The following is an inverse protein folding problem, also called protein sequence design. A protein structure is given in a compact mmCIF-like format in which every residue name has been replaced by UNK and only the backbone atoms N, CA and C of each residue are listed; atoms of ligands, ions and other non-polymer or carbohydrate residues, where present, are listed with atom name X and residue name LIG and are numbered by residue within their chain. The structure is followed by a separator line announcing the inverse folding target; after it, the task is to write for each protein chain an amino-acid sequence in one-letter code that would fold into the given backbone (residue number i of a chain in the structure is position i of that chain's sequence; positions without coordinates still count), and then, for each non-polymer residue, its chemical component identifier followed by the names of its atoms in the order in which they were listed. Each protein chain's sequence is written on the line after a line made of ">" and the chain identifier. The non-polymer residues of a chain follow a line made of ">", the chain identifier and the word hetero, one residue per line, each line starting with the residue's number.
data_IF_332808406405
#
_entry.id   IF_332808406405
#
_cell.length_a   1.000
_cell.length_b   1.000
_cell.length_c   1.000
_cell.angle_alpha   90.00
_cell.angle_beta   90.00
_cell.angle_gamma   90.00
#
_symmetry.space_group_name_H-M   'P 1'
#
loop_
_entity.id
_entity.type
_entity.pdbx_description
1 polymer ?
#
# COMPACT_ATOMS: atom_id res chain seq x y z
N UNK A 1 4.52 -0.35 3.89
CA UNK A 1 3.34 -1.34 4.12
C UNK A 1 3.38 -1.11 1.99
N UNK A 2 3.16 -2.49 1.59
CA UNK A 2 3.40 -2.39 -0.15
C UNK A 2 2.16 -2.01 -0.86
N UNK A 3 1.19 -3.18 -1.82
CA UNK A 3 -0.06 -2.58 -2.17
C UNK A 3 -1.20 -2.63 -1.47
N UNK A 4 -1.77 -3.75 -1.24
CA UNK A 4 -3.69 -3.99 -1.31
C UNK A 4 -3.83 -3.22 0.50
N UNK A 5 -2.77 -3.28 1.48
CA UNK A 5 -3.60 -2.68 2.41
C UNK A 5 -3.51 -1.02 2.17
N UNK A 6 -2.91 -0.18 1.22
CA UNK A 6 -2.75 1.21 1.12
C UNK A 6 -3.89 1.21 0.22
N UNK A 7 -4.32 0.13 -0.87
CA UNK A 7 -5.95 0.37 -1.23
C UNK A 7 -7.19 -0.18 -0.41
N UNK A 8 -6.67 -0.77 0.38
CA UNK A 8 -7.85 -1.11 1.52
C UNK A 8 -8.27 0.05 2.44
N UNK A 9 -7.50 0.94 2.73
CA UNK A 9 -7.08 2.12 3.47
C UNK A 9 -7.77 3.33 2.54
N UNK A 10 -7.78 3.18 1.65
CA UNK A 10 -8.11 4.55 0.33
C UNK A 10 -9.75 4.63 0.43
N UNK A 11 -10.29 2.89 0.48
CA UNK A 11 -11.45 2.93 0.33
C UNK A 11 -12.19 2.43 -1.14
N UNK A 12 -13.33 3.09 -1.15
CA UNK A 12 -14.27 3.46 -2.56
C UNK A 12 -13.25 4.67 -3.30
N UNK A 13 -12.79 5.97 -2.83
CA UNK A 13 -12.20 6.87 -3.41
C UNK A 13 -10.83 6.55 -4.11
N UNK A 14 -11.53 6.50 -5.54
CA UNK A 14 -10.64 6.39 -6.78
C UNK A 14 -9.11 7.42 -6.40
N UNK A 15 -9.54 8.78 -6.59
CA UNK A 15 -8.42 9.55 -5.84
C UNK A 15 -7.78 9.06 -5.10
N UNK A 16 -7.95 9.23 -4.09
CA UNK A 16 -7.31 8.25 -3.24
C UNK A 16 -6.35 7.06 -3.24
N UNK A 17 -6.90 5.96 -4.25
CA UNK A 17 -6.43 4.60 -4.77
C UNK A 17 -5.56 5.22 -5.34
N UNK A 18 -6.00 6.50 -6.72
CA UNK A 18 -4.34 6.97 -7.61
C UNK A 18 -3.54 7.41 -6.62
N UNK A 19 -3.90 8.27 -5.61
CA UNK A 19 -2.78 8.74 -5.24
C UNK A 19 -1.91 7.82 -4.02
N UNK A 20 -2.21 6.90 -3.34
CA UNK A 20 -1.49 5.68 -2.77
C UNK A 20 -0.83 5.32 -4.15
N UNK A 21 -0.89 4.68 -5.07
CA UNK A 21 -0.32 3.99 -6.11
C UNK A 21 0.59 4.64 -6.18
N UNK A 22 1.04 6.00 -6.53
CA UNK A 22 1.84 7.45 -6.48
C UNK A 22 2.53 8.06 -5.24
N UNK A 23 2.48 7.19 -4.12
CA UNK A 23 3.30 7.50 -2.98
C UNK A 23 4.57 7.33 -2.97
N UNK A 24 4.95 6.62 -3.49
CA UNK A 24 6.73 5.78 -3.70
C UNK A 24 6.93 6.60 -5.01
N UNK A 25 6.34 6.93 -5.93
CA UNK A 25 6.87 7.51 -7.14
C UNK A 25 6.93 9.59 -7.50
N UNK A 26 6.30 9.75 -6.50
CA UNK A 26 6.37 11.27 -6.08
C UNK A 26 7.43 11.30 -4.66
N UNK A 27 8.26 12.08 -5.66
CA UNK A 27 9.40 12.51 -4.78
C UNK A 27 9.16 13.91 -4.23
N UNK A 28 9.32 14.09 -2.92
CA UNK A 28 9.31 15.60 -2.21
C UNK A 28 8.03 16.23 -2.03
N UNK A 29 7.75 17.90 -2.20
CA UNK A 29 6.77 18.36 -1.81
C UNK A 29 5.30 18.10 -3.00
N UNK A 30 4.43 17.48 -1.69
CA UNK A 30 2.79 16.96 -2.96
C UNK A 30 2.50 17.92 -3.27
N UNK A 31 2.14 18.90 -2.58
CA UNK A 31 1.81 20.27 -3.03
C UNK A 31 2.42 20.81 -4.47
N UNK A 32 3.63 20.31 -4.73
CA UNK A 32 4.36 20.78 -5.92
C UNK A 32 4.30 19.46 -6.94
N UNK A 33 3.54 18.74 -6.70
CA UNK A 33 3.20 17.80 -7.56
C UNK A 33 2.15 17.82 -8.79
N UNK A 34 2.72 17.94 -9.53
CA UNK A 34 2.26 18.43 -11.44
C UNK A 34 1.92 17.06 -12.15
N UNK A 35 0.65 16.89 -12.60
CA UNK A 35 0.43 15.59 -14.02
C UNK A 35 -1.15 16.13 -14.54
N UNK A 36 -1.34 15.96 -15.60
CA UNK A 36 -2.36 16.21 -16.42
C UNK A 36 -3.41 15.29 -15.60
N UNK A 37 -4.84 16.22 -14.79
CA UNK A 37 -5.91 15.93 -13.97
C UNK A 37 -5.29 15.77 -12.47
N UNK A 38 -4.36 15.90 -12.36
CA UNK A 38 -3.94 15.88 -10.75
C UNK A 38 -5.13 16.87 -10.02
N UNK A 39 -5.66 16.46 -9.01
CA UNK A 39 -6.47 17.05 -7.81
C UNK A 39 -6.26 16.74 -6.79
N UNK A 40 -6.59 17.82 -5.47
CA UNK A 40 -6.00 17.79 -4.40
C UNK A 40 -6.49 16.87 -3.29
N UNK A 41 -7.56 15.65 -3.84
CA UNK A 41 -7.82 14.53 -3.25
C UNK A 41 -7.08 13.56 -3.94
N UNK A 42 -6.38 13.63 -4.85
CA UNK A 42 -5.54 12.65 -5.24
C UNK A 42 -4.03 12.95 -4.50
N UNK A 43 -3.69 14.45 -4.65
CA UNK A 43 -2.38 14.77 -3.25
C UNK A 43 -2.61 14.17 -2.12
N UNK A 44 -3.95 14.15 -1.62
CA UNK A 44 -4.04 13.55 -0.30
C UNK A 44 -4.14 12.18 -0.38
N UNK A 45 -4.43 11.55 -1.17
CA UNK A 45 -3.91 10.25 -1.52
C UNK A 45 -2.65 9.87 -1.58
N UNK A 46 -1.88 10.78 -2.47
CA UNK A 46 -0.07 10.67 -1.86
C UNK A 46 0.42 10.55 -0.69
N UNK A 47 -0.17 11.60 0.00
CA UNK A 47 0.06 11.80 1.78
C UNK A 47 -0.50 10.88 2.62
N UNK A 48 -1.31 10.39 2.08
CA UNK A 48 -2.01 8.99 2.50
C UNK A 48 -1.06 8.36 2.75
N UNK A 49 -0.46 7.61 1.09
CA UNK A 49 0.86 6.53 1.55
C UNK A 49 1.26 6.92 2.25
N UNK A 50 1.95 7.91 2.76
CA UNK A 50 3.30 8.39 3.10
C UNK A 50 3.00 8.28 4.68
N UNK A 51 1.86 8.58 4.80
CA UNK A 51 0.80 8.79 6.36
C UNK A 51 1.05 7.31 6.95
N UNK A 52 0.58 6.19 5.81
CA UNK A 52 0.62 4.91 6.08
C UNK A 52 2.22 4.35 6.31
N UNK A 53 2.68 4.17 5.58
CA UNK A 53 4.49 4.11 5.53
C UNK A 53 5.22 4.89 6.85
N UNK A 54 4.63 6.09 7.13
CA UNK A 54 5.80 6.50 8.55
C UNK A 54 5.18 5.84 9.88
N UNK A 55 3.87 5.84 9.90
CA UNK A 55 2.81 4.76 11.36
C UNK A 55 3.29 3.88 11.19
N UNK A 56 3.54 2.82 9.88
CA UNK A 56 4.10 1.34 9.90
C UNK A 56 5.57 1.49 10.44
N UNK A 57 6.38 2.10 9.98
CA UNK A 57 7.96 2.52 10.17
C UNK A 57 7.95 2.58 11.52
N UNK A 58 6.83 2.98 12.37
CA UNK A 58 7.32 3.63 13.73
C UNK A 58 6.62 2.18 14.59
N UNK A 59 5.79 1.73 14.45
CA UNK A 59 4.44 0.73 14.94
C UNK A 59 5.39 -0.33 15.59
N UNK A 60 5.65 -0.43 17.40
CA UNK A 60 6.06 -1.46 17.78
C UNK A 60 5.73 -2.81 17.33
N UNK A 61 4.68 -3.35 16.21
CA UNK A 61 4.64 -4.79 16.36
C UNK A 61 5.12 -4.70 15.00
N UNK A 62 5.25 -3.76 14.02
CA UNK A 62 6.06 -3.75 12.82
C UNK A 62 8.04 -3.92 13.09
N UNK A 63 8.05 -3.26 14.46
CA UNK A 63 9.32 -3.87 14.75
C UNK A 63 9.64 -4.69 15.20
N UNK A 64 8.92 -5.53 15.90
CA UNK A 64 9.08 -6.98 16.29
C UNK A 64 8.98 -8.43 15.00
N UNK A 65 8.29 -7.91 14.24
CA UNK A 65 8.33 -8.38 12.73
C UNK A 65 9.36 -8.09 11.98
N UNK A 66 9.83 -6.98 11.87
CA UNK A 66 11.11 -6.64 11.21
C UNK A 66 12.12 -7.08 11.55
N UNK A 67 12.57 -7.41 12.72
CA UNK A 67 13.69 -8.33 14.11
C UNK A 67 13.49 -9.48 13.79
N UNK A 68 12.70 -10.05 13.08
CA UNK A 68 12.62 -11.29 13.23
C UNK A 68 13.43 -12.16 11.84
N UNK A 69 13.49 -11.28 10.55
CA UNK A 69 14.29 -11.22 9.49
C UNK A 69 15.20 -10.84 9.59
N UNK A 70 15.71 -9.76 10.49
CA UNK A 70 16.62 -9.06 10.73
C UNK A 70 18.42 -9.59 10.06
N UNK A 71 18.04 -10.44 11.00
CA UNK A 71 19.66 -11.42 10.95
C UNK A 71 20.09 -12.12 9.47
N UNK A 72 18.76 -12.91 8.88
CA UNK A 72 18.91 -12.60 7.57
C UNK A 72 19.47 -11.75 6.55
N UNK A 73 18.35 -10.92 7.06
CA UNK A 73 17.49 -10.04 5.44
C UNK A 73 18.09 -8.17 5.90
N UNK A 74 18.72 -7.74 7.26
CA UNK A 74 18.74 -6.78 7.75
C UNK A 74 17.93 -5.63 7.01
N UNK A 75 18.58 -4.54 6.52
CA UNK A 75 17.72 -3.59 6.27
C UNK A 75 15.98 -3.48 5.30
N UNK A 76 16.49 -4.98 4.69
CA UNK A 76 15.53 -5.43 3.30
C UNK A 76 14.54 -5.80 4.19
N UNK A 77 14.50 -6.48 5.38
CA UNK A 77 13.35 -6.81 6.55
C UNK A 77 11.96 -6.43 6.45
N UNK A 78 12.28 -4.99 5.97
CA UNK A 78 10.93 -3.91 6.12
C UNK A 78 10.11 -4.12 4.60
N UNK A 79 10.86 -4.35 3.74
CA UNK A 79 10.60 -4.74 2.15
C UNK A 79 9.12 -6.09 2.17
N UNK A 80 10.00 -7.19 3.30
CA UNK A 80 9.59 -8.90 3.18
C UNK A 80 8.63 -8.12 4.17
N UNK A 81 8.23 -7.73 5.19
CA UNK A 81 7.48 -7.52 6.36
C UNK A 81 6.19 -6.74 5.33
N UNK A 82 6.57 -5.78 4.80
CA UNK A 82 5.16 -4.66 3.67
C UNK A 82 4.64 -5.79 3.08
N UNK A 83 5.37 -7.07 2.12
CA UNK A 83 4.59 -8.06 1.53
C UNK A 83 3.55 -9.09 2.31
N UNK A 84 4.64 -9.36 3.40
CA UNK A 84 3.58 -10.20 4.25
C UNK A 84 2.38 -9.99 5.13
N UNK A 85 2.27 -8.50 5.35
CA UNK A 85 1.21 -8.08 5.70
C UNK A 85 -0.22 -7.75 4.32
N UNK A 86 0.90 -7.17 3.21
CA UNK A 86 -0.34 -8.33 2.25
C UNK A 86 -0.99 -9.34 2.11
N UNK A 87 -0.48 -10.35 2.48
CA UNK A 87 -0.41 -11.27 2.57
C UNK A 87 -1.44 -12.36 3.37
N UNK A 88 -1.29 -11.43 4.73
CA UNK A 88 -1.86 -11.65 5.95
C UNK A 88 -3.29 -11.44 5.85
N UNK A 89 -3.53 -10.02 4.79
CA UNK A 89 -4.54 -9.10 4.81
C UNK A 89 -5.20 -9.90 3.66
N UNK A 90 -4.73 -10.59 2.67
CA UNK A 90 -5.29 -10.62 1.27
C UNK A 90 -5.54 -12.11 2.04
N UNK A 91 -4.99 -13.03 2.60
CA UNK A 91 -5.67 -14.40 3.49
C UNK A 91 -6.83 -14.32 4.36
N UNK A 92 -7.00 -13.47 4.86
CA UNK A 92 -7.96 -13.23 5.64
C UNK A 92 -9.05 -12.47 5.56
N UNK A 93 -9.15 -12.03 4.22
CA UNK A 93 -9.88 -10.69 3.32
C UNK A 93 -11.26 -10.64 3.98
N UNK A 94 -11.57 -11.82 3.87
CA UNK A 94 -13.35 -11.63 4.38
C UNK A 94 -13.23 -11.08 5.62
N UNK A 95 -12.83 -11.00 6.63
CA UNK A 95 -12.76 -10.46 7.92
C UNK A 95 -12.88 -8.60 8.09
N UNK A 96 -12.01 -8.62 6.68
CA UNK A 96 -11.73 -6.57 6.41
C UNK A 96 -12.85 -6.37 5.41
N UNK A 97 -13.18 -6.71 4.41
CA UNK A 97 -13.75 -6.11 3.25
C UNK A 97 -15.20 -7.30 3.12
N UNK A 98 -15.96 -6.76 2.72
CA UNK A 98 -18.02 -7.76 2.30
C UNK A 98 -17.72 -8.12 0.94
N UNK A 99 -16.62 -7.58 -0.15
CA UNK A 99 -17.01 -7.97 -1.68
C UNK A 99 -15.67 -9.03 -1.59
N UNK A 100 -15.73 -9.91 -2.17
CA UNK A 100 -14.64 -10.91 -2.46
C UNK A 100 -13.05 -10.25 -3.10
N UNK A 101 -12.23 -10.64 -2.48
CA UNK A 101 -11.21 -10.02 -2.99
C UNK A 101 -10.57 -10.41 -4.41
N UNK A 102 -10.98 -11.19 -5.03
CA UNK A 102 -11.09 -10.75 -6.73
C UNK A 102 -11.83 -9.86 -7.39
N UNK A 103 -13.12 -9.49 -6.88
CA UNK A 103 -13.85 -8.26 -7.38
C UNK A 103 -13.24 -7.21 -6.90
N UNK A 104 -12.77 -7.32 -5.65
CA UNK A 104 -12.13 -5.87 -5.60
C UNK A 104 -10.80 -5.57 -6.30
N UNK A 105 -10.05 -6.75 -6.49
CA UNK A 105 -8.78 -6.44 -6.59
C UNK A 105 -8.98 -5.89 -8.32
N UNK A 106 -10.15 -6.24 -9.43
CA UNK A 106 -10.52 -6.21 -10.62
C UNK A 106 -10.95 -4.81 -10.38
N UNK A 107 -11.45 -4.47 -9.44
CA UNK A 107 -12.24 -2.80 -9.16
C UNK A 107 -11.34 -1.52 -9.83
N UNK A 108 -9.90 -2.15 -8.10
CA UNK A 108 -8.73 -1.65 -8.60
C UNK A 108 -8.11 -1.50 -10.14
N UNK A 109 -7.78 -2.21 -10.67
CA UNK A 109 -7.36 -2.45 -11.63
C UNK A 109 -7.81 -1.68 -12.75
N UNK A 110 -9.06 -1.59 -12.64
CA UNK A 110 -9.66 -0.92 -13.94
C UNK A 110 -9.94 0.62 -13.67
N UNK A 111 -10.04 1.05 -12.37
CA UNK A 111 -9.66 1.93 -11.73
C UNK A 111 -8.42 2.71 -12.34
N UNK A 112 -7.20 2.07 -12.29
CA UNK A 112 -5.83 2.08 -12.68
C UNK A 112 -5.56 2.29 -13.95
N UNK A 113 -6.28 1.41 -14.57
CA UNK A 113 -6.15 1.08 -16.18
C UNK A 113 -6.74 2.90 -16.85
N UNK A 114 -8.29 3.11 -15.97
CA UNK A 114 -9.00 4.03 -16.82
C UNK A 114 -8.29 5.09 -16.41
N UNK A 115 -7.56 5.27 -16.44
CA UNK A 115 -6.74 6.61 -15.30
C UNK A 115 -5.23 6.79 -16.00
N UNK A 116 -4.87 6.05 -16.60
CA UNK A 116 -3.25 5.62 -17.02
C UNK A 116 -3.06 7.51 -17.58
N UNK A 117 -3.92 8.41 -18.26
CA UNK A 117 -3.76 9.44 -18.89
C UNK A 117 -3.02 10.17 -17.40
N UNK A 118 -3.46 10.07 -16.07
CA UNK A 118 -3.15 11.03 -15.05
C UNK A 118 -2.48 10.27 -14.01
N UNK A 119 -1.57 8.83 -14.61
CA UNK A 119 -0.55 8.42 -14.01
C UNK A 119 0.59 8.75 -14.76
N UNK A 120 1.87 8.92 -14.13
CA UNK A 120 3.34 9.02 -15.33
C UNK A 120 3.20 7.94 -15.64
N UNK A 121 4.16 8.06 -17.07
CA UNK A 121 4.26 6.39 -18.09
C UNK A 121 5.26 6.24 -17.40
N UNK A 122 6.47 6.33 -16.23
CA UNK A 122 7.28 5.67 -15.74
C UNK A 122 6.67 4.80 -14.87
N UNK A 123 5.03 4.72 -14.22
CA UNK A 123 4.42 3.87 -13.75
C UNK A 123 3.38 3.06 -14.35
N UNK A 124 3.24 3.36 -15.64
CA UNK A 124 2.41 2.62 -16.57
C UNK A 124 2.72 0.52 -16.82
N UNK A 125 4.43 0.82 -16.83
CA UNK A 125 4.81 -0.59 -16.58
C UNK A 125 4.55 -1.22 -15.46
N UNK A 126 4.30 -0.84 -14.24
CA UNK A 126 3.75 -1.19 -13.13
C UNK A 126 2.46 -1.82 -13.49
N UNK A 127 1.68 -0.38 -13.22
CA UNK A 127 -0.07 -1.13 -13.59
C UNK A 127 -0.29 -2.65 -14.57
N UNK A 128 0.51 -2.16 -15.21
CA UNK A 128 0.47 -3.21 -16.82
C UNK A 128 0.71 -4.47 -16.31
N UNK A 129 1.84 -4.25 -15.57
CA UNK A 129 2.01 -5.87 -14.85
C UNK A 129 1.53 -6.46 -13.55
N UNK A 130 0.99 -5.44 -12.93
CA UNK A 130 -0.16 -5.73 -11.44
C UNK A 130 -1.31 -6.33 -12.01
N UNK A 131 -2.00 -5.40 -12.77
CA UNK A 131 -3.01 -6.22 -13.56
C UNK A 131 -3.44 -7.56 -14.52
N UNK A 132 -1.74 -7.58 -15.04
CA UNK A 132 -1.80 -8.81 -16.05
C UNK A 132 -1.91 -10.14 -15.25
N UNK A 133 -1.32 -9.77 -14.14
CA UNK A 133 -0.30 -11.06 -13.10
C UNK A 133 -1.44 -11.13 -12.01
N UNK A 134 -2.73 -10.05 -11.95
CA UNK A 134 -3.82 -10.37 -10.52
C UNK A 134 -3.09 -10.47 -9.34
N UNK A 135 -2.10 -9.53 -8.79
CA UNK A 135 -1.16 -9.19 -8.06
C UNK A 135 -1.53 -9.41 -6.29
N UNK A 136 -2.68 -8.35 -6.57
CA UNK A 136 -3.67 -8.33 -5.22
C UNK A 136 -4.39 -9.35 -4.67
N UNK A 137 -4.87 -10.07 -5.72
CA UNK A 137 -5.55 -11.58 -5.24
C UNK A 137 -4.12 -12.40 -4.82
N UNK A 138 -3.07 -12.69 -5.87
CA UNK A 138 -2.37 -13.32 -5.29
C UNK A 138 -1.80 -13.38 -4.29
N UNK A 139 -1.64 -12.29 -3.89
CA UNK A 139 -1.38 -11.77 -1.93
C UNK A 139 -1.73 -12.79 -1.15
N UNK A 140 -3.05 -13.68 -1.56
CA UNK A 140 -3.75 -14.65 -0.53
C UNK A 140 -2.97 -16.25 -0.78
N UNK A 141 -1.90 -16.53 -1.44
CA UNK A 141 -1.48 -17.63 -1.97
C UNK A 141 0.39 -17.57 -1.60
N UNK A 142 0.69 -18.74 -1.06
CA UNK A 142 2.10 -19.02 -0.08
C UNK A 142 3.05 -18.37 -1.86
N UNK A 143 2.78 -19.14 -3.03
CA UNK A 143 3.53 -19.10 -4.26
C UNK A 143 3.35 -17.42 -4.57
N UNK A 144 2.26 -16.90 -4.99
CA UNK A 144 2.21 -15.27 -4.55
C UNK A 144 2.63 -14.46 -4.37
N UNK A 145 3.29 -14.80 -2.87
CA UNK A 145 4.25 -13.77 -2.07
C UNK A 145 5.67 -14.32 -2.62
N UNK A 146 6.26 -15.31 -2.92
CA UNK A 146 7.21 -15.64 -3.29
C UNK A 146 7.80 -15.32 -5.06
N UNK A 147 6.42 -14.97 -5.60
CA UNK A 147 6.65 -14.57 -7.12
C UNK A 147 6.81 -13.29 -6.86
N UNK A 148 6.11 -12.49 -5.66
CA UNK A 148 5.81 -10.98 -5.26
C UNK A 148 7.79 -10.50 -4.71
N UNK A 149 8.49 -11.18 -4.12
CA UNK A 149 9.51 -11.09 -3.65
C UNK A 149 10.40 -11.61 -4.83
N UNK A 150 10.39 -12.75 -5.33
CA UNK A 150 11.39 -12.60 -6.48
C UNK A 150 11.76 -11.55 -7.41
N UNK A 151 9.93 -11.15 -7.80
CA UNK A 151 9.70 -10.10 -8.87
C UNK A 151 10.50 -8.57 -8.42
N UNK A 152 10.46 -8.45 -7.15
CA UNK A 152 10.79 -7.59 -6.45
C UNK A 152 12.83 -7.55 -6.62
N UNK A 153 13.23 -8.61 -6.56
CA UNK A 153 14.54 -9.18 -6.39
C UNK A 153 14.97 -9.12 -7.56
N UNK A 154 14.57 -9.30 -8.51
CA UNK A 154 14.57 -9.29 -9.77
C UNK A 154 14.77 -7.81 -10.40
N UNK A 155 14.34 -7.02 -9.70
CA UNK A 155 14.29 -5.64 -10.03
C UNK A 155 15.39 -4.47 -9.66
N UNK A 156 15.86 -5.31 -8.35
CA UNK A 156 16.81 -4.68 -7.43
C UNK A 156 18.09 -5.37 -7.34
N UNK A 157 19.32 -4.99 -8.33
CA UNK A 157 20.20 -6.11 -7.67
C UNK A 157 20.69 -6.20 -5.93
N UNK A 158 20.15 -5.28 -4.78
CA UNK A 158 20.39 -4.90 -3.81
C UNK A 158 19.77 -5.79 -3.25
N UNK A 159 18.72 -6.09 -3.76
CA UNK A 159 17.12 -6.88 -2.83
C UNK A 159 17.34 -8.65 -3.47
N UNK A 160 18.33 -9.13 -3.99
CA UNK A 160 18.59 -10.57 -4.83
C UNK A 160 18.39 -11.71 -3.33
N UNK A 161 18.50 -11.49 -2.05
CA UNK A 161 18.54 -12.09 -0.93
C UNK A 161 17.07 -12.31 -0.66
N UNK A 162 16.01 -11.36 -0.76
CA UNK A 162 14.84 -11.32 -0.36
C UNK A 162 13.60 -12.57 -0.94
N UNK A 163 14.22 -13.08 -2.24
CA UNK A 163 13.41 -14.02 -2.51
C UNK A 163 13.35 -15.38 -2.03
N UNK A 164 14.48 -15.51 -0.74
CA UNK A 164 14.19 -16.89 -0.18
C UNK A 164 13.18 -17.01 1.19
N UNK A 165 13.06 -15.76 1.32
CA UNK A 165 12.03 -15.00 2.68
C UNK A 165 11.10 -16.24 2.76
N UNK A 166 10.62 -16.82 1.82
CA UNK A 166 8.93 -17.52 2.10
C UNK A 166 9.36 -18.87 3.10
N UNK A 167 10.38 -19.58 3.19
CA UNK A 167 10.65 -20.37 4.39
C UNK A 167 10.17 -19.66 6.07
N UNK A 168 10.85 -19.09 5.79
CA UNK A 168 11.11 -18.10 6.91
C UNK A 168 9.99 -17.44 7.74
N UNK A 169 9.04 -16.89 6.34
CA UNK A 169 7.87 -16.01 6.70
C UNK A 169 6.60 -17.48 6.96
N UNK A 170 6.65 -17.91 6.29
CA UNK A 170 5.97 -19.27 7.15
C UNK A 170 5.94 -20.12 8.17
N UNK A 171 7.28 -20.16 8.65
CA UNK A 171 8.00 -21.18 9.82
C UNK A 171 7.79 -19.88 11.13
N UNK A 172 7.54 -18.52 10.88
CA UNK A 172 6.92 -17.55 11.50
C UNK A 172 5.42 -17.14 11.58
N UNK A 173 4.54 -18.13 10.61
CA UNK A 173 3.37 -17.27 10.46
C UNK A 173 2.28 -16.61 11.57
N UNK A 174 2.41 -17.45 12.38
CA UNK A 174 1.50 -17.08 13.23
C UNK A 174 2.00 -16.10 14.30
N UNK A 175 3.50 -15.95 14.61
CA UNK A 175 3.83 -14.73 15.16
C UNK A 175 3.50 -13.33 14.51
N UNK A 176 4.04 -13.60 13.23
CA UNK A 176 4.30 -12.11 12.56
C UNK A 176 2.32 -11.88 12.38
N UNK A 177 1.71 -12.53 12.03
CA UNK A 177 0.28 -12.79 11.97
C UNK A 177 0.06 -11.96 12.95
N UNK A 178 -0.08 -12.43 14.31
CA UNK A 178 -0.34 -11.35 15.54
C UNK A 178 0.07 -10.08 16.11
N UNK A 179 1.44 -10.31 14.98
CA UNK A 179 1.98 -8.88 14.86
C UNK A 179 0.89 -7.52 14.26
N UNK A 180 0.76 -8.30 13.00
CA UNK A 180 -0.10 -7.87 12.21
C UNK A 180 -1.72 -7.33 12.64
N UNK A 181 -2.44 -8.41 13.62
CA UNK A 181 -3.58 -8.22 14.73
C UNK A 181 -3.81 -6.99 15.47
N UNK A 182 -2.25 -6.76 16.09
CA UNK A 182 -2.34 -5.42 16.75
C UNK A 182 -1.84 -4.34 16.08
N UNK A 183 -1.01 -4.39 14.54
CA UNK A 183 -1.09 -3.23 14.06
C UNK A 183 -2.25 -2.38 13.02
N UNK A 184 -3.11 -3.42 12.59
CA UNK A 184 -4.11 -3.07 11.38
C UNK A 184 -5.64 -2.34 12.20
N UNK A 185 -5.92 -1.88 13.33
CA UNK A 185 -6.57 -1.94 13.60
C UNK A 185 -5.96 -0.39 14.16
N UNK A 186 -5.08 -0.16 14.63
CA UNK A 186 -4.36 1.57 14.98
C UNK A 186 -4.08 2.14 13.41
N UNK A 187 -3.85 1.22 12.28
CA UNK A 187 -3.59 1.68 11.35
C UNK A 187 -4.65 2.52 10.67
N UNK A 188 -5.70 1.51 10.56
CA UNK A 188 -7.20 2.01 10.43
C UNK A 188 -7.63 3.34 11.11
N UNK A 189 -7.60 3.27 12.19
CA UNK A 189 -8.10 4.32 12.99
C UNK A 189 -7.17 5.93 12.55
N UNK A 190 -5.87 5.57 12.74
CA UNK A 190 -5.03 6.71 12.27
C UNK A 190 -5.61 7.22 10.93
N UNK A 191 -5.54 6.22 10.06
CA UNK A 191 -6.18 6.87 8.51
C UNK A 191 -7.17 7.57 8.75
N UNK A 192 -8.17 6.56 9.04
CA UNK A 192 -9.55 7.46 9.41
C UNK A 192 -9.43 8.85 10.04
N UNK A 193 -8.32 9.11 11.05
CA UNK A 193 -8.25 10.60 11.73
C UNK A 193 -7.93 11.50 10.83
N UNK A 194 -6.75 11.16 9.82
CA UNK A 194 -5.88 11.41 8.80
C UNK A 194 -7.33 12.55 8.01
N UNK A 195 -7.75 11.54 7.45
CA UNK A 195 -8.86 11.70 6.49
C UNK A 195 -9.93 12.96 6.84
N UNK A 196 -10.54 12.39 8.18
CA UNK A 196 -11.02 13.74 8.68
C UNK A 196 -10.71 15.39 9.12
N UNK A 197 -9.25 15.08 9.24
CA UNK A 197 -9.12 15.99 9.43
C UNK A 197 -8.71 17.18 7.98
N UNK A 198 -8.14 16.21 6.70
CA UNK A 198 -8.10 16.39 5.95
C UNK A 198 -9.31 17.15 4.98
N UNK A 199 -10.36 16.34 5.54
CA UNK A 199 -11.89 16.90 4.98
C UNK A 199 -12.60 18.01 5.61
N UNK A 200 -12.06 18.42 6.96
CA UNK A 200 -12.27 19.63 7.51
C UNK A 200 -11.45 20.81 7.18
N UNK A 201 -10.29 20.53 7.05
CA UNK A 201 -9.70 21.71 6.16
C UNK A 201 -10.01 22.12 5.00
N UNK A 202 -10.37 21.16 4.18
CA UNK A 202 -11.01 21.71 2.78
C UNK A 202 -12.47 22.34 2.90
N UNK A 203 -12.94 21.77 3.67
CA UNK A 203 -14.49 22.55 3.68
C UNK A 203 -14.56 24.38 4.71
N UNK A 204 -13.21 24.35 5.33
CA UNK A 204 -12.86 25.79 6.31
C UNK A 204 -12.50 26.32 4.91
N UNK A 205 -11.72 25.95 3.49
CA UNK A 205 -11.05 27.01 3.27
C UNK A 205 -12.35 27.40 2.10
N UNK A 206 -13.03 26.23 1.45
CA UNK A 206 -14.09 26.58 0.56
C UNK A 206 -15.36 27.27 1.20
N UNK A 207 -15.40 27.96 2.75
CA UNK A 207 -16.02 28.69 3.08
C UNK A 207 -15.90 29.74 3.33
N UNK A 208 -14.70 30.34 3.02
CA UNK A 208 -13.63 31.56 3.45
C UNK A 208 -13.79 32.41 2.17
N UNK A 209 -14.12 31.76 0.90
CA UNK A 209 -14.32 32.81 -0.30
C UNK A 209 -15.60 33.86 -0.60
N UNK A 210 -15.30 34.58 0.22
CA UNK A 210 -16.68 35.92 0.18
C UNK A 210 -16.18 36.36 -1.31
N UNK A 211 -17.21 36.16 -2.11
CA UNK A 211 -16.80 37.34 -3.72
C UNK A 211 -17.42 38.69 -3.30
N UNK A 212 -16.08 39.59 -3.34
CA UNK A 212 -15.91 40.83 -3.38
C UNK A 212 -16.14 41.47 -5.00
#
# INVERSE_FOLDING_TARGET
>A
MNYLVHFLLAGDDDELRLGNLLGDFVKGRVERYEQPGVTDRLRTGIQMHRTIDAFSDRHPAVHRSKRILSEEYGRLSGVIIDVFYDHVLARRWTEHHPHPLGEYAQDIYRTMQSNLHRIPSAVHPLVTSMTRHDWLRNYASPLGIERALQGMARRRPVAAGIGTAGRLLADHFDRLSADFDEFLPELCAHCAEFLAQRDAGERSETQGVVPW
#
